data_IF_378295394348
#
_entry.id   IF_378295394348
#
_cell.length_a   1.000
_cell.length_b   1.000
_cell.length_c   1.000
_cell.angle_alpha   90.00
_cell.angle_beta   90.00
_cell.angle_gamma   90.00
#
_symmetry.space_group_name_H-M   'P 1'
#
loop_
_entity.id
_entity.type
_entity.pdbx_description
1 polymer ?
#
# COMPACT_ATOMS: atom_id res chain seq x y z
N UNK A 1 -6.61 -3.54 15.26
CA UNK A 1 -7.29 -1.92 15.78
C UNK A 1 -6.16 -1.25 16.61
N UNK A 2 -6.05 -1.94 17.32
CA UNK A 2 -4.46 -1.37 18.96
C UNK A 2 -3.36 -1.33 18.05
N UNK A 3 -2.45 -2.50 17.42
CA UNK A 3 -1.15 -1.89 16.19
C UNK A 3 -0.89 -1.14 15.74
N UNK A 4 -2.75 -0.94 14.60
CA UNK A 4 -2.40 0.23 13.45
C UNK A 4 -2.40 1.70 14.45
N UNK A 5 -3.00 1.95 15.49
CA UNK A 5 -3.23 2.76 16.06
C UNK A 5 -1.76 3.47 17.00
N UNK A 6 -1.35 2.41 17.31
CA UNK A 6 -0.24 2.66 18.67
C UNK A 6 1.57 2.19 17.53
N UNK A 7 1.26 1.76 16.87
CA UNK A 7 2.19 1.30 16.02
C UNK A 7 3.52 0.76 16.51
N UNK A 8 2.93 -0.22 17.67
CA UNK A 8 3.37 -1.19 18.60
C UNK A 8 2.81 -2.64 17.74
N UNK A 9 3.84 -3.60 16.95
CA UNK A 9 3.33 -4.60 16.60
C UNK A 9 3.55 -5.22 17.61
N UNK A 10 2.60 -6.54 17.43
CA UNK A 10 2.49 -7.99 18.67
C UNK A 10 2.88 -9.23 17.81
N UNK A 11 2.85 -8.98 16.64
CA UNK A 11 2.99 -9.88 15.68
C UNK A 11 4.32 -9.63 14.81
N UNK A 12 5.09 -11.04 14.10
CA UNK A 12 6.29 -10.30 13.10
C UNK A 12 5.27 -10.34 11.89
N UNK A 13 6.34 -10.02 10.81
CA UNK A 13 6.02 -10.11 9.54
C UNK A 13 5.86 -11.50 9.22
N UNK A 14 6.98 -12.61 9.65
CA UNK A 14 6.51 -13.84 8.80
C UNK A 14 5.42 -14.69 9.85
N UNK A 15 4.79 -14.09 10.90
CA UNK A 15 3.62 -14.84 11.35
C UNK A 15 2.52 -14.51 10.77
N UNK A 16 2.44 -13.22 10.33
CA UNK A 16 1.40 -12.55 9.70
C UNK A 16 1.28 -13.44 8.30
N UNK A 17 2.80 -13.38 7.79
CA UNK A 17 2.96 -14.09 6.32
C UNK A 17 2.38 -15.64 6.10
N UNK A 18 2.84 -15.76 7.40
CA UNK A 18 2.33 -17.75 7.55
C UNK A 18 0.80 -18.03 7.50
N UNK A 19 0.27 -16.65 8.21
CA UNK A 19 -1.27 -16.94 8.62
C UNK A 19 -1.75 -16.44 7.47
N UNK A 20 -1.57 -15.38 6.54
CA UNK A 20 -2.04 -15.59 5.25
C UNK A 20 -2.01 -16.72 4.28
N UNK A 21 -0.72 -16.76 3.83
CA UNK A 21 -0.41 -17.78 3.22
C UNK A 21 -1.31 -18.81 3.19
N UNK A 22 -1.86 -19.88 4.67
CA UNK A 22 -2.60 -20.61 5.11
C UNK A 22 -3.58 -19.76 4.85
N UNK A 23 -4.76 -19.29 4.66
CA UNK A 23 -5.45 -18.70 4.60
C UNK A 23 -6.04 -18.98 3.22
N UNK A 24 -5.05 -18.52 2.74
CA UNK A 24 -5.14 -18.25 1.19
C UNK A 24 -5.09 -19.72 0.40
N UNK A 25 -4.37 -20.31 0.92
CA UNK A 25 -4.66 -21.47 0.49
C UNK A 25 -5.51 -22.20 0.90
N UNK A 26 -6.25 -22.00 1.99
CA UNK A 26 -7.51 -22.69 2.56
C UNK A 26 -8.77 -22.41 1.86
N UNK A 27 -8.56 -21.23 0.99
CA UNK A 27 -9.21 -20.84 -0.07
C UNK A 27 -9.40 -20.85 -1.16
N UNK A 28 -8.58 -21.30 -1.77
CA UNK A 28 -7.78 -21.44 -3.57
C UNK A 28 -7.52 -23.21 -3.74
N UNK A 29 -7.31 -24.01 -2.69
CA UNK A 29 -6.79 -25.39 -3.11
C UNK A 29 -8.02 -26.18 -3.55
N UNK A 30 -7.89 -26.85 -4.58
CA UNK A 30 -8.73 -27.76 -4.72
C UNK A 30 -9.73 -27.01 -6.05
N UNK A 31 -9.81 -25.77 -6.10
CA UNK A 31 -10.49 -25.29 -6.84
C UNK A 31 -10.06 -24.28 -8.16
N UNK A 32 -11.07 -24.81 -9.32
CA UNK A 32 -10.62 -24.14 -10.39
C UNK A 32 -10.59 -22.94 -10.89
N UNK A 33 -10.00 -22.11 -10.29
CA UNK A 33 -10.02 -20.51 -10.50
C UNK A 33 -9.56 -20.48 -11.31
N UNK A 34 -9.77 -19.03 -13.12
CA UNK A 34 -8.95 -18.53 -13.62
C UNK A 34 -8.81 -17.21 -13.22
N UNK A 35 -8.45 -16.08 -12.56
CA UNK A 35 -8.38 -15.31 -12.00
C UNK A 35 -7.11 -15.01 -11.67
N UNK A 36 -6.69 -13.83 -11.75
CA UNK A 36 -5.44 -13.61 -11.02
C UNK A 36 -5.72 -12.98 -10.11
N UNK A 37 -4.99 -13.68 -8.49
CA UNK A 37 -5.27 -13.29 -7.27
C UNK A 37 -3.79 -12.63 -6.73
N UNK A 38 -4.09 -11.41 -6.69
CA UNK A 38 -3.43 -10.20 -6.28
C UNK A 38 -3.37 -9.92 -4.48
N UNK A 39 -1.79 -10.46 -3.93
CA UNK A 39 -1.59 -9.74 -2.64
C UNK A 39 -1.11 -8.47 -2.56
N UNK A 40 -2.02 -7.61 -1.95
CA UNK A 40 -1.59 -6.30 -1.56
C UNK A 40 -0.62 -5.89 -0.29
N UNK A 41 -0.06 -4.83 -0.31
CA UNK A 41 1.04 -4.56 0.79
C UNK A 41 0.00 -3.78 1.06
N UNK A 42 1.00 -3.50 2.68
CA UNK A 42 0.28 -2.92 3.57
C UNK A 42 0.87 -2.08 4.58
N UNK A 43 0.79 -1.32 5.53
CA UNK A 43 1.85 -0.86 6.36
C UNK A 43 1.88 -1.00 7.55
N UNK A 44 1.58 -2.15 8.23
CA UNK A 44 1.81 -3.07 9.33
C UNK A 44 2.06 -4.45 8.95
N UNK A 45 2.63 -5.12 10.13
CA UNK A 45 3.25 -6.33 9.55
C UNK A 45 2.61 -7.28 8.87
N UNK A 46 3.23 -7.54 7.96
CA UNK A 46 3.30 -8.50 6.67
C UNK A 46 3.74 -8.07 5.53
N UNK A 47 3.24 -8.03 4.20
CA UNK A 47 3.60 -7.38 3.12
C UNK A 47 3.34 -5.89 2.93
N UNK A 48 4.78 -5.99 3.87
CA UNK A 48 4.76 -4.06 3.31
C UNK A 48 5.43 -3.56 2.48
N UNK A 49 6.47 -4.56 1.47
CA UNK A 49 6.97 -4.16 0.30
C UNK A 49 8.39 -3.89 0.77
N UNK A 50 8.82 -3.65 1.83
CA UNK A 50 10.06 -3.05 2.58
C UNK A 50 11.07 -4.50 2.11
N UNK A 51 10.70 -5.50 2.76
CA UNK A 51 11.98 -6.42 2.73
C UNK A 51 11.69 -7.65 1.65
N UNK A 52 12.53 -7.72 0.51
CA UNK A 52 12.45 -8.49 -0.78
C UNK A 52 12.30 -10.12 0.08
N UNK A 53 12.70 -10.35 1.11
CA UNK A 53 12.46 -11.81 1.99
C UNK A 53 11.58 -12.69 2.22
N UNK A 54 10.24 -10.87 2.57
CA UNK A 54 9.21 -11.59 2.86
C UNK A 54 8.10 -11.57 2.36
N UNK A 55 8.61 -10.67 0.72
CA UNK A 55 7.61 -11.03 -0.37
C UNK A 55 8.02 -12.48 -1.06
N UNK A 56 9.34 -12.60 -1.15
CA UNK A 56 9.81 -14.02 -1.31
C UNK A 56 9.05 -15.59 -0.73
N UNK A 57 8.83 -14.82 0.65
CA UNK A 57 8.37 -16.07 1.78
C UNK A 57 6.68 -16.18 1.59
N UNK A 58 6.04 -15.28 1.39
CA UNK A 58 4.65 -15.23 1.05
C UNK A 58 4.33 -16.22 -0.65
N UNK A 59 4.84 -15.57 -1.43
CA UNK A 59 4.99 -16.12 -2.54
C UNK A 59 5.50 -17.60 -2.95
N UNK A 60 6.27 -18.20 -1.98
CA UNK A 60 6.72 -19.59 -2.33
C UNK A 60 5.90 -20.43 -1.64
N UNK A 61 5.16 -19.52 -0.44
CA UNK A 61 3.97 -20.49 0.36
C UNK A 61 2.28 -20.59 -0.13
N UNK A 62 2.11 -19.51 -1.33
CA UNK A 62 0.75 -19.60 -1.89
C UNK A 62 0.90 -20.54 -2.63
N UNK A 63 0.07 -21.51 -2.70
CA UNK A 63 -0.06 -22.61 -4.10
C UNK A 63 -0.31 -22.26 -5.07
N UNK A 64 -1.41 -21.25 -5.30
CA UNK A 64 -2.47 -20.68 -6.43
C UNK A 64 -0.94 -20.46 -7.34
N UNK A 65 -1.23 -20.37 -8.83
CA UNK A 65 -0.47 -20.68 -9.98
C UNK A 65 -0.53 -19.09 -10.12
N UNK A 66 -1.66 -18.75 -10.59
CA UNK A 66 -2.03 -17.26 -10.89
C UNK A 66 -2.02 -16.36 -9.97
N UNK A 67 -1.01 -16.00 -9.31
CA UNK A 67 -0.35 -15.27 -8.09
C UNK A 67 0.40 -13.90 -8.92
N UNK A 68 0.00 -12.72 -7.75
CA UNK A 68 1.13 -11.86 -7.78
C UNK A 68 0.83 -10.95 -6.44
N UNK A 69 1.34 -10.00 -6.90
CA UNK A 69 1.89 -8.80 -6.64
C UNK A 69 0.49 -7.59 -6.75
N UNK A 70 -0.53 -6.88 -5.95
CA UNK A 70 -0.79 -5.70 -5.92
C UNK A 70 -0.17 -4.28 -5.05
N UNK A 71 0.51 -3.62 -5.81
CA UNK A 71 1.47 -2.31 -5.10
C UNK A 71 0.63 -1.26 -5.14
N UNK A 72 0.28 -1.16 -4.00
CA UNK A 72 -0.43 -0.01 -3.46
C UNK A 72 0.53 1.19 -3.17
N UNK A 73 1.13 2.55 -3.78
CA UNK A 73 2.00 2.86 -3.99
C UNK A 73 1.58 3.95 -2.55
N UNK A 74 0.45 4.22 -2.10
CA UNK A 74 0.15 4.90 -0.82
C UNK A 74 0.69 4.49 0.33
N UNK A 75 0.28 2.78 0.51
CA UNK A 75 0.91 2.08 1.45
C UNK A 75 2.35 1.72 1.65
N UNK A 76 2.73 1.30 0.41
CA UNK A 76 4.51 1.57 0.58
C UNK A 76 5.00 2.54 0.83
N UNK A 77 4.42 4.04 0.10
CA UNK A 77 4.75 5.12 1.54
C UNK A 77 4.41 5.73 3.00
N UNK A 78 4.02 5.01 3.29
CA UNK A 78 3.58 4.53 4.90
C UNK A 78 4.60 3.87 5.18
N UNK A 79 5.08 2.92 4.96
CA UNK A 79 6.80 2.75 5.39
C UNK A 79 7.83 3.44 5.91
N UNK A 80 7.77 4.85 4.90
CA UNK A 80 9.20 5.77 5.04
C UNK A 80 8.11 7.04 5.65
N UNK A 81 8.19 7.41 7.13
CA UNK A 81 7.68 8.60 7.63
C UNK A 81 8.34 9.86 7.54
N UNK A 82 9.75 9.72 6.34
CA UNK A 82 10.68 11.05 6.66
C UNK A 82 10.09 11.50 4.84
N UNK A 83 9.46 11.06 4.43
CA UNK A 83 8.91 11.67 2.93
C UNK A 83 8.60 12.73 3.23
N UNK A 84 8.65 13.93 2.14
CA UNK A 84 8.04 15.26 2.54
C UNK A 84 7.79 15.63 0.88
N UNK A 85 8.16 15.23 -0.12
CA UNK A 85 7.34 15.63 -1.53
C UNK A 85 7.33 14.23 -2.15
N UNK A 86 6.57 14.65 -3.21
CA UNK A 86 6.20 13.39 -4.13
C UNK A 86 7.37 12.65 -5.10
N UNK A 87 7.78 13.71 -5.52
CA UNK A 87 9.27 13.11 -6.08
C UNK A 87 10.27 12.35 -5.27
N UNK A 88 10.39 12.86 -3.79
CA UNK A 88 11.32 11.47 -2.71
C UNK A 88 10.06 10.48 -2.71
N UNK A 89 8.66 10.58 -2.65
CA UNK A 89 7.92 9.45 -2.73
C UNK A 89 8.62 8.30 -3.75
N UNK A 90 8.29 8.76 -4.79
CA UNK A 90 8.59 8.02 -6.47
C UNK A 90 9.63 7.59 -6.35
N UNK A 91 11.11 8.31 -5.97
CA UNK A 91 12.37 7.41 -5.92
C UNK A 91 12.24 6.28 -5.28
N UNK A 92 11.49 6.30 -3.51
CA UNK A 92 11.75 5.50 -2.64
C UNK A 92 10.74 4.23 -2.68
N UNK A 93 10.00 4.44 -4.08
CA UNK A 93 9.08 3.22 -4.49
C UNK A 93 9.81 2.20 -5.51
N UNK A 94 10.43 3.58 -6.00
CA UNK A 94 11.49 2.79 -7.15
C UNK A 94 12.68 1.98 -6.84
N UNK A 95 13.07 2.84 -5.62
CA UNK A 95 14.41 1.83 -4.24
C UNK A 95 13.94 1.00 -4.27
N UNK A 96 12.71 0.30 -3.24
CA UNK A 96 12.19 -0.93 -3.06
C UNK A 96 11.72 -1.97 -4.19
N UNK A 97 11.04 -1.31 -4.89
CA UNK A 97 11.13 -2.49 -5.99
C UNK A 97 12.59 -2.82 -6.70
N UNK A 98 13.24 -1.61 -7.32
CA UNK A 98 15.16 -2.32 -7.52
C UNK A 98 15.50 -3.20 -6.43
N UNK A 99 15.14 -3.12 -5.05
CA UNK A 99 15.50 -3.82 -3.62
C UNK A 99 14.88 -5.86 -3.99
N UNK A 100 13.95 -5.52 -4.58
CA UNK A 100 13.09 -6.97 -5.11
C UNK A 100 13.55 -7.79 -6.12
N UNK A 101 13.97 -6.85 -7.19
CA UNK A 101 15.22 -7.96 -8.18
C UNK A 101 14.10 -8.91 -9.40
N UNK A 102 14.02 -9.65 -8.92
CA UNK A 102 13.22 -10.73 -9.97
C UNK A 102 11.85 -10.59 -9.57
N UNK A 103 11.69 -10.89 -7.95
CA UNK A 103 10.68 -10.74 -7.13
C UNK A 103 9.63 -9.79 -8.12
N UNK A 104 9.61 -8.56 -8.67
CA UNK A 104 9.21 -7.56 -8.76
C UNK A 104 8.66 -7.92 -9.79
N UNK A 105 9.11 -9.08 -10.73
CA UNK A 105 7.99 -8.80 -11.50
C UNK A 105 6.63 -9.62 -11.39
N UNK A 106 6.43 -10.19 -10.12
CA UNK A 106 5.22 -10.49 -9.40
C UNK A 106 3.73 -9.37 -9.18
N UNK A 107 4.68 -8.21 -9.38
CA UNK A 107 3.99 -6.94 -9.60
C UNK A 107 3.11 -6.74 -10.75
N UNK A 108 1.83 -7.44 -10.85
CA UNK A 108 1.10 -7.53 -11.52
C UNK A 108 -0.32 -5.90 -11.57
N UNK A 109 -0.60 -5.70 -10.58
CA UNK A 109 -1.58 -4.60 -10.28
C UNK A 109 -0.79 -3.99 -9.51
N UNK A 110 -1.31 -2.37 -9.60
CA UNK A 110 -1.02 -1.27 -8.90
C UNK A 110 -2.28 -0.32 -8.58
N UNK A 111 -2.10 -0.37 -7.28
CA UNK A 111 -3.27 0.90 -6.80
C UNK A 111 -2.46 1.97 -7.03
N UNK A 112 -3.01 3.48 -7.90
CA UNK A 112 -2.11 4.70 -7.87
C UNK A 112 -2.49 5.23 -6.94
N UNK A 113 -1.86 6.20 -5.94
CA UNK A 113 -2.28 6.71 -5.28
C UNK A 113 -1.17 7.21 -4.28
N UNK A 114 -1.06 8.82 -3.15
CA UNK A 114 -0.44 8.96 -2.77
C UNK A 114 -0.75 9.53 -1.36
N UNK A 115 -0.08 9.51 -0.42
CA UNK A 115 -0.20 9.49 0.75
C UNK A 115 1.37 10.12 1.77
N UNK A 116 1.11 11.29 1.69
CA UNK A 116 2.70 11.71 2.61
C UNK A 116 2.27 12.33 3.94
N UNK A 117 1.67 11.27 4.58
CA UNK A 117 1.67 11.92 6.27
C UNK A 117 2.56 11.20 7.40
N UNK A 118 4.11 11.41 6.93
CA UNK A 118 4.54 11.17 8.21
C UNK A 118 4.78 12.10 9.15
N UNK A 119 4.66 13.14 8.87
CA UNK A 119 4.35 14.29 9.65
C UNK A 119 3.53 14.13 10.68
N UNK A 120 2.50 14.08 10.59
CA UNK A 120 1.38 13.20 11.05
C UNK A 120 1.63 12.17 12.28
N UNK A 121 1.82 11.16 11.43
CA UNK A 121 2.40 10.06 12.13
C UNK A 121 3.57 9.79 13.23
N UNK A 122 4.28 11.24 13.16
CA UNK A 122 5.31 11.51 14.00
C UNK A 122 4.67 11.99 14.91
N UNK A 123 3.52 12.62 14.66
CA UNK A 123 2.88 13.70 16.07
C UNK A 123 2.22 12.52 16.78
N UNK A 124 1.61 11.65 16.17
CA UNK A 124 0.83 10.41 16.60
C UNK A 124 1.57 10.05 17.82
N UNK A 125 2.55 9.07 17.10
CA UNK A 125 3.28 7.97 18.39
C UNK A 125 4.36 9.13 19.64
N UNK A 126 4.34 10.73 19.41
CA UNK A 126 5.05 11.43 20.25
C UNK A 126 3.88 11.45 21.16
N UNK A 127 2.64 11.68 21.06
CA UNK A 127 1.39 11.70 22.05
C UNK A 127 1.32 11.55 22.97
N UNK A 128 1.11 9.53 22.65
CA UNK A 128 1.03 8.73 23.55
C UNK A 128 -0.12 8.64 24.17
N UNK A 129 -1.28 9.00 23.42
CA UNK A 129 -2.66 9.09 23.67
C UNK A 129 -3.13 7.96 23.98
N UNK A 130 -3.60 7.99 24.88
CA UNK A 130 -4.42 6.56 25.42
C UNK A 130 -5.55 6.30 24.43
N UNK A 131 -5.51 5.24 23.89
CA UNK A 131 -6.56 4.62 23.31
C UNK A 131 -7.74 4.30 24.17
N UNK A 132 -8.96 4.90 23.68
CA UNK A 132 -10.26 4.88 24.41
C UNK A 132 -10.43 3.46 25.05
N UNK A 133 -11.72 3.05 26.21
CA UNK A 133 -11.87 1.49 26.40
C UNK A 133 -12.44 1.40 25.81
N UNK A 134 -13.80 2.38 25.21
CA UNK A 134 -14.96 1.63 25.01
C UNK A 134 -14.74 1.39 23.75
N UNK A 135 -15.25 0.49 22.54
CA UNK A 135 -15.28 -0.22 21.75
C UNK A 135 -15.85 0.63 20.63
N UNK A 136 -16.89 1.15 20.57
CA UNK A 136 -17.22 2.15 19.67
C UNK A 136 -16.07 3.44 19.52
N UNK A 137 -16.00 4.38 20.86
CA UNK A 137 -15.09 5.00 20.60
C UNK A 137 -13.28 4.50 20.13
N UNK A 138 -13.27 3.73 20.39
CA UNK A 138 -11.61 3.13 19.53
C UNK A 138 -12.22 2.89 18.51
N UNK A 139 -13.08 2.18 17.54
CA UNK A 139 -13.28 2.12 16.46
C UNK A 139 -13.68 2.76 15.90
N UNK A 140 -14.51 4.48 16.29
CA UNK A 140 -13.82 5.42 15.83
C UNK A 140 -12.99 6.04 15.83
N UNK A 141 -11.83 5.99 16.60
CA UNK A 141 -10.85 6.65 16.37
C UNK A 141 -9.98 5.97 16.06
N UNK A 142 -10.22 4.63 15.44
CA UNK A 142 -9.37 4.06 14.61
C UNK A 142 -9.13 4.58 12.87
N UNK A 143 -10.57 4.77 13.03
CA UNK A 143 -11.15 5.09 11.40
C UNK A 143 -10.71 6.20 10.93
N UNK A 144 -10.91 7.10 11.90
CA UNK A 144 -10.30 8.36 12.00
C UNK A 144 -9.00 8.70 11.29
N UNK A 145 -7.83 7.58 12.30
CA UNK A 145 -6.53 7.58 12.25
C UNK A 145 -6.06 7.47 10.88
N UNK A 146 -6.96 6.00 10.09
CA UNK A 146 -6.84 5.12 9.36
C UNK A 146 -7.30 6.49 8.09
N UNK A 147 -8.58 7.33 7.96
CA UNK A 147 -8.46 8.16 6.95
C UNK A 147 -7.53 9.77 7.09
N UNK A 148 -7.13 9.92 8.11
CA UNK A 148 -5.54 10.33 8.38
C UNK A 148 -4.33 10.36 7.56
N UNK A 149 -4.08 8.77 7.46
CA UNK A 149 -2.49 8.40 6.73
C UNK A 149 -2.82 8.00 5.28
N UNK A 150 -3.85 7.35 5.30
CA UNK A 150 -4.68 6.61 4.23
C UNK A 150 -5.11 7.65 2.80
N UNK A 151 -5.04 8.56 2.64
CA UNK A 151 -5.48 9.60 2.07
C UNK A 151 -6.12 9.32 0.27
N UNK A 152 -5.13 8.51 -0.19
CA UNK A 152 -5.47 8.48 -1.80
C UNK A 152 -5.76 9.40 -2.58
N UNK A 153 -4.70 10.43 -2.11
CA UNK A 153 -4.56 11.50 -3.29
C UNK A 153 -3.93 11.57 -4.43
N UNK A 154 -4.13 12.23 -5.89
CA UNK A 154 -3.42 12.29 -7.19
C UNK A 154 -1.84 12.54 -6.85
N UNK A 155 -1.14 11.57 -7.65
CA UNK A 155 -0.06 12.01 -8.14
C UNK A 155 -0.17 13.48 -8.75
N UNK A 156 0.81 14.34 -8.68
CA UNK A 156 0.74 15.42 -9.29
C UNK A 156 2.11 16.05 -10.52
N UNK A 157 3.58 15.42 -9.72
CA UNK A 157 4.49 15.18 -10.21
C UNK A 157 4.41 14.65 -11.25
N UNK A 158 5.24 15.02 -12.40
CA UNK A 158 5.09 14.38 -13.68
C UNK A 158 6.31 12.94 -13.27
N UNK A 159 7.32 12.80 -12.37
CA UNK A 159 7.80 12.04 -12.14
C UNK A 159 7.51 10.20 -12.17
N UNK A 160 6.18 10.71 -11.34
CA UNK A 160 5.05 9.24 -11.47
C UNK A 160 4.76 8.70 -12.58
N UNK A 161 5.41 9.33 -13.64
CA UNK A 161 5.01 8.30 -15.16
C UNK A 161 6.26 7.04 -14.98
N UNK A 162 7.79 7.76 -14.36
CA UNK A 162 8.52 6.62 -13.77
C UNK A 162 8.06 5.18 -13.54
N UNK A 163 7.22 5.53 -12.31
CA UNK A 163 6.85 4.15 -11.78
C UNK A 163 5.89 3.04 -12.74
N UNK A 164 5.28 3.69 -13.78
CA UNK A 164 4.70 3.01 -14.52
C UNK A 164 5.44 2.06 -15.55
N UNK A 165 6.19 3.50 -15.82
CA UNK A 165 7.53 2.59 -17.17
C UNK A 165 8.20 1.27 -16.58
N UNK A 166 8.56 1.77 -15.31
CA UNK A 166 8.96 0.95 -14.91
C UNK A 166 8.81 -0.33 -13.93
N UNK A 167 7.63 -0.36 -13.57
CA UNK A 167 6.77 -1.63 -12.83
C UNK A 167 6.23 -2.44 -14.10
N UNK A 168 5.70 -1.26 -15.55
CA UNK A 168 4.65 -1.89 -15.98
C UNK A 168 3.67 -2.83 -16.07
N UNK A 169 2.61 -2.25 -14.98
CA UNK A 169 1.63 -3.42 -13.59
C UNK A 169 0.67 -3.71 -15.05
N UNK A 170 0.15 -4.74 -15.53
CA UNK A 170 -0.95 -5.37 -15.94
C UNK A 170 -2.45 -4.59 -16.13
N UNK A 171 -2.45 -4.46 -14.35
CA UNK A 171 -3.27 -3.84 -13.94
C UNK A 171 -2.96 -2.35 -13.63
N UNK A 172 -3.40 -1.41 -13.51
CA UNK A 172 -3.14 0.28 -12.81
C UNK A 172 -4.82 0.33 -12.36
N UNK A 173 -5.13 0.63 -11.25
CA UNK A 173 -6.26 1.35 -10.73
C UNK A 173 -5.96 2.89 -10.04
N UNK A 174 -6.88 3.88 -10.40
CA UNK A 174 -6.45 4.90 -9.75
C UNK A 174 -7.30 5.12 -8.82
N UNK A 175 -6.51 4.88 -7.61
CA UNK A 175 -7.21 4.77 -6.37
C UNK A 175 -7.47 5.95 -5.45
N UNK A 176 -8.40 6.33 -5.55
CA UNK A 176 -8.48 8.06 -5.37
C UNK A 176 -9.89 8.17 -4.49
N UNK A 177 -9.55 8.87 -3.04
CA UNK A 177 -10.53 9.16 -2.42
C UNK A 177 -11.20 10.56 -2.44
N UNK A 178 -12.51 10.48 -2.69
CA UNK A 178 -13.09 11.77 -2.78
C UNK A 178 -14.68 11.60 -1.90
N UNK A 179 -15.06 13.00 -1.70
CA UNK A 179 -16.29 13.30 -1.23
C UNK A 179 -17.46 13.20 -2.55
N UNK A 180 -17.46 13.42 -3.40
CA UNK A 180 -18.57 13.16 -4.91
C UNK A 180 -17.59 12.99 -6.00
N UNK A 181 -18.62 13.14 -6.89
CA UNK A 181 -18.34 12.77 -8.42
C UNK A 181 -17.30 13.53 -8.59
N UNK A 182 -17.80 15.41 -9.10
CA UNK A 182 -16.53 16.44 -9.52
C UNK A 182 -15.26 16.42 -8.79
N UNK A 183 -15.47 16.30 -7.58
CA UNK A 183 -14.09 15.75 -6.75
C UNK A 183 -13.06 14.77 -7.65
N UNK A 184 -13.81 13.62 -7.61
CA UNK A 184 -13.44 12.09 -8.06
C UNK A 184 -12.75 12.62 -9.92
N UNK A 185 -13.45 13.44 -10.14
CA UNK A 185 -12.96 13.46 -12.01
C UNK A 185 -12.17 14.47 -12.01
N UNK A 186 -12.00 16.01 -11.18
CA UNK A 186 -10.89 16.48 -11.36
C UNK A 186 -9.51 15.80 -10.49
N UNK A 187 -9.29 15.21 -9.51
CA UNK A 187 -8.75 14.33 -8.83
C UNK A 187 -7.88 13.53 -9.88
N UNK A 188 -9.03 12.59 -10.88
CA UNK A 188 -8.40 11.68 -12.09
C UNK A 188 -7.70 12.86 -13.14
N UNK A 189 -8.63 13.50 -13.17
CA UNK A 189 -7.44 14.39 -15.04
C UNK A 189 -6.46 15.07 -14.14
N UNK A 190 -5.75 15.39 -12.57
CA UNK A 190 -4.71 15.15 -12.59
C UNK A 190 -3.66 14.71 -12.63
N UNK A 191 -4.12 13.28 -11.80
CA UNK A 191 -3.08 12.44 -11.57
C UNK A 191 -2.49 11.50 -13.60
N UNK A 192 -3.95 11.83 -14.56
CA UNK A 192 -3.47 11.40 -15.75
C UNK A 192 -3.12 12.60 -16.50
N UNK A 193 -2.78 13.87 -16.46
CA UNK A 193 -2.08 14.66 -16.56
C UNK A 193 -0.68 14.20 -16.15
N UNK A 194 -0.43 14.15 -14.82
CA UNK A 194 1.03 13.37 -14.46
C UNK A 194 1.67 12.57 -15.19
N UNK A 195 1.02 11.33 -15.53
CA UNK A 195 0.91 10.30 -16.02
C UNK A 195 1.42 11.09 -17.64
N UNK A 196 0.89 11.61 -17.94
CA UNK A 196 1.43 12.21 -19.63
C UNK A 196 2.72 13.28 -19.52
N UNK A 197 3.88 13.31 -18.24
CA UNK A 197 4.41 14.06 -18.14
C UNK A 197 4.20 15.40 -18.41
N UNK A 198 2.30 16.21 -18.03
CA UNK A 198 2.81 17.43 -17.83
C UNK A 198 2.74 17.65 -16.43
N UNK A 199 2.71 19.39 -16.22
CA UNK A 199 2.95 19.90 -15.11
C UNK A 199 1.61 20.19 -14.83
N UNK A 200 0.93 20.49 -13.57
CA UNK A 200 -0.17 21.32 -13.27
C UNK A 200 -0.19 22.29 -12.64
#
# INVERSE_FOLDING_TARGET
ARELFTYQCRHTDEEVIDAAAELINLLLDGENYTFDFLMENLWWPGLTMTRPEMTKRLLSQVHYQKKGIMLDTGHLMHMNLELKTQDEAVDYILEKVAEHGNLASYIKGMHLNQSITGAYVKTLITKKDAMPSDYEACSKACYEHVFQIDQHLPFTTPKVQKLVETIKPEYLTHELMSYGRSEHEIKLVMQRAALKGKNL
#
